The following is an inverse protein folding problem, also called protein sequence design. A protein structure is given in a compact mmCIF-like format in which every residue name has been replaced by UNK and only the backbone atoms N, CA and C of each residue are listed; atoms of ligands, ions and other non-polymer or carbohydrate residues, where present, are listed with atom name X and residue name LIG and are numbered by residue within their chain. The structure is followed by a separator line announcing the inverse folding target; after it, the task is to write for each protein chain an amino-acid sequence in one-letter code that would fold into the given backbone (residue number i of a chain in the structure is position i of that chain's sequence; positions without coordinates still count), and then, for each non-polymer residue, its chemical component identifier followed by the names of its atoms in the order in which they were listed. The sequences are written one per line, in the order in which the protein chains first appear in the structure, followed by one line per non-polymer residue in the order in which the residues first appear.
data_IF_308001625910
#
_entry.id   IF_308001625910
#
_cell.length_a   1.000
_cell.length_b   1.000
_cell.length_c   1.000
_cell.angle_alpha   90.00
_cell.angle_beta   90.00
_cell.angle_gamma   90.00
#
_symmetry.space_group_name_H-M   'P 1'
#
loop_
_entity.id
_entity.type
_entity.pdbx_description
1 polymer ?
#
# COMPACT_ATOMS: atom_id res chain seq x y z
N UNK A 1 -18.75 -0.63 -2.40
CA UNK A 1 -18.13 0.42 -3.56
C UNK A 1 -18.15 1.24 -2.99
N UNK A 2 -18.84 2.39 -3.58
CA UNK A 2 -18.56 4.20 -3.78
C UNK A 2 -18.13 4.00 -2.45
N UNK A 3 -18.49 3.85 -1.17
CA UNK A 3 -18.50 4.40 0.22
C UNK A 3 -16.69 3.68 0.48
N UNK A 4 -16.15 2.94 -0.02
CA UNK A 4 -14.99 2.55 0.07
C UNK A 4 -14.06 3.66 -0.71
N UNK A 5 -14.19 4.64 -2.16
CA UNK A 5 -13.50 4.98 -2.53
C UNK A 5 -13.70 6.40 -2.07
N UNK A 6 -14.88 6.80 -1.35
CA UNK A 6 -15.09 7.97 -0.93
C UNK A 6 -14.00 8.01 0.29
N UNK A 7 -14.37 7.17 0.94
CA UNK A 7 -12.85 6.74 2.20
C UNK A 7 -11.27 6.70 1.90
N UNK A 8 -11.15 5.92 0.61
CA UNK A 8 -9.97 6.08 -0.06
C UNK A 8 -9.46 7.49 -0.52
N UNK A 9 -10.34 7.96 -1.01
CA UNK A 9 -10.15 9.42 -1.58
C UNK A 9 -9.55 10.66 -0.55
N UNK A 10 -10.37 10.22 0.88
CA UNK A 10 -10.55 11.01 2.12
C UNK A 10 -8.95 10.49 2.80
N UNK A 11 -8.70 9.08 2.69
CA UNK A 11 -7.05 9.23 2.82
C UNK A 11 -6.02 9.44 2.04
N UNK A 12 -6.29 10.02 0.77
CA UNK A 12 -5.43 10.09 0.13
C UNK A 12 -5.42 11.74 0.50
N UNK A 13 -5.99 12.46 -0.03
CA UNK A 13 -6.12 14.08 0.62
C UNK A 13 -5.79 14.00 1.87
N UNK A 14 -6.17 13.28 3.33
CA UNK A 14 -5.00 13.25 4.60
C UNK A 14 -3.80 12.83 4.52
N UNK A 15 -3.04 11.86 3.52
CA UNK A 15 -1.63 11.84 3.03
C UNK A 15 -1.09 12.99 2.75
N UNK A 16 -1.67 13.67 1.65
CA UNK A 16 -1.14 14.76 0.63
C UNK A 16 -0.80 16.26 2.10
N UNK A 17 -2.13 16.14 2.94
CA UNK A 17 -1.85 16.98 3.81
C UNK A 17 -0.56 16.95 4.69
N UNK A 18 -0.47 15.48 4.91
CA UNK A 18 0.53 15.83 5.63
C UNK A 18 1.75 15.53 5.41
N UNK A 19 2.26 15.22 4.39
CA UNK A 19 3.47 15.36 3.58
C UNK A 19 3.88 16.72 3.25
N UNK A 20 2.53 17.41 3.20
CA UNK A 20 3.38 19.11 3.45
C UNK A 20 3.62 19.88 4.72
N UNK A 21 3.47 18.67 5.78
CA UNK A 21 3.76 19.39 7.36
C UNK A 21 5.12 19.07 7.25
N UNK A 22 5.93 19.54 8.33
CA UNK A 22 7.59 19.32 8.52
C UNK A 22 7.38 18.26 9.70
N UNK A 23 9.10 17.90 9.17
CA UNK A 23 9.42 15.97 9.45
C UNK A 23 9.00 15.59 10.73
N UNK A 24 9.13 16.03 11.43
CA UNK A 24 8.28 15.71 13.19
C UNK A 24 6.83 15.16 13.37
N UNK A 25 6.30 16.37 12.38
CA UNK A 25 4.74 16.20 12.43
C UNK A 25 4.26 15.13 11.04
N UNK A 26 4.87 15.22 10.53
CA UNK A 26 4.72 13.69 9.27
C UNK A 26 4.86 12.80 10.20
N UNK A 27 6.08 12.25 10.63
CA UNK A 27 6.12 11.14 11.70
C UNK A 27 5.06 10.62 12.66
N UNK A 28 4.75 11.53 12.84
CA UNK A 28 3.58 10.88 14.21
C UNK A 28 1.87 11.18 13.49
N UNK A 29 1.86 11.76 12.66
CA UNK A 29 0.58 11.75 11.69
C UNK A 29 0.82 10.46 10.94
N UNK A 30 1.71 10.07 10.38
CA UNK A 30 1.93 8.92 9.28
C UNK A 30 2.02 7.63 10.36
N UNK A 31 2.34 7.47 11.58
CA UNK A 31 1.83 6.72 12.21
C UNK A 31 0.46 6.26 12.29
N UNK A 32 -0.59 7.33 12.86
CA UNK A 32 -2.27 7.05 12.75
C UNK A 32 -2.27 6.86 11.78
N UNK A 33 -2.16 6.97 10.62
CA UNK A 33 -2.34 7.36 9.06
C UNK A 33 -2.39 5.93 8.12
N UNK A 34 -1.00 5.24 8.88
CA UNK A 34 -0.78 4.02 9.03
C UNK A 34 -1.96 2.46 9.45
N UNK A 35 -2.52 2.85 10.48
CA UNK A 35 -3.48 2.24 10.82
C UNK A 35 -4.57 2.36 10.52
N UNK A 36 -4.85 3.77 9.97
CA UNK A 36 -6.41 4.00 8.85
C UNK A 36 -6.39 3.29 7.49
N UNK A 37 -5.45 3.11 6.93
CA UNK A 37 -4.68 2.65 6.02
C UNK A 37 -4.96 1.56 5.77
N UNK A 38 -4.33 0.53 6.96
CA UNK A 38 -4.28 -1.07 6.88
C UNK A 38 -6.00 -1.57 7.45
N UNK A 39 -6.79 -0.82 8.11
CA UNK A 39 -8.02 -1.16 8.15
C UNK A 39 -9.22 -1.26 7.39
N UNK A 40 -8.76 0.08 6.27
CA UNK A 40 -9.22 -0.30 4.87
C UNK A 40 -8.72 -1.33 4.50
N UNK A 41 -7.56 -1.25 3.85
CA UNK A 41 -7.81 -2.73 3.19
C UNK A 41 -8.04 -4.01 3.78
N UNK A 42 -8.30 -4.23 5.30
CA UNK A 42 -8.98 -5.64 5.95
C UNK A 42 -9.88 -5.61 5.24
N UNK A 43 -11.21 -4.37 5.68
CA UNK A 43 -12.36 -3.86 5.50
C UNK A 43 -12.69 -4.15 3.73
N UNK A 44 -11.95 -3.67 2.84
CA UNK A 44 -12.18 -3.98 1.46
C UNK A 44 -12.08 -5.66 1.16
N UNK A 45 -11.12 -5.91 1.74
CA UNK A 45 -10.67 -7.55 1.28
C UNK A 45 -11.48 -8.36 1.78
N UNK A 46 -12.50 -8.03 3.12
CA UNK A 46 -13.26 -9.11 3.79
C UNK A 46 -14.96 -8.98 2.76
N UNK A 47 -15.06 -7.52 2.45
CA UNK A 47 -15.89 -7.00 1.39
C UNK A 47 -15.54 -7.97 -0.02
N UNK A 48 -14.83 -8.03 -0.37
CA UNK A 48 -14.54 -8.44 -1.31
C UNK A 48 -14.69 -9.74 -1.36
N UNK A 49 -14.45 -10.76 -0.54
CA UNK A 49 -14.47 -11.92 -0.25
C UNK A 49 -15.78 -11.99 0.22
N UNK A 50 -16.85 -11.29 0.50
CA UNK A 50 -18.11 -11.74 0.67
C UNK A 50 -18.84 -11.69 -0.44
N UNK A 51 -18.86 -10.60 -1.01
CA UNK A 51 -19.01 -10.53 -2.45
C UNK A 51 -19.11 -11.78 -3.40
N UNK A 52 -18.27 -12.19 -3.50
CA UNK A 52 -17.48 -13.54 -4.24
C UNK A 52 -18.04 -14.30 -4.16
N UNK A 53 -17.75 -14.81 -2.69
CA UNK A 53 -18.48 -16.29 -2.12
C UNK A 53 -19.79 -16.04 -2.61
N UNK A 54 -20.82 -15.21 -2.82
CA UNK A 54 -22.18 -15.26 -3.35
C UNK A 54 -22.43 -15.12 -4.63
N UNK A 55 -21.52 -14.57 -5.74
CA UNK A 55 -21.80 -14.31 -7.05
C UNK A 55 -21.18 -15.30 -7.83
N UNK A 56 -21.17 -16.61 -7.57
CA UNK A 56 -21.21 -17.88 -8.54
C UNK A 56 -21.37 -17.84 -9.89
N UNK A 57 -22.89 -16.93 -9.80
CA UNK A 57 -23.60 -17.07 -11.01
C UNK A 57 -24.02 -16.21 -12.08
N UNK A 58 -23.79 -14.74 -12.37
CA UNK A 58 -24.19 -14.04 -12.46
C UNK A 58 -23.12 -13.55 -13.54
N UNK A 59 -23.32 -13.00 -14.68
CA UNK A 59 -22.97 -12.86 -16.66
C UNK A 59 -21.63 -11.72 -16.73
N UNK A 60 -20.77 -11.62 -17.05
CA UNK A 60 -19.26 -10.34 -17.68
C UNK A 60 -19.73 -9.54 -17.21
N UNK A 61 -20.45 -8.79 -16.76
CA UNK A 61 -20.23 -7.06 -16.19
C UNK A 61 -19.93 -7.22 -15.00
N UNK A 62 -20.21 -7.93 -13.60
CA UNK A 62 -19.57 -8.23 -12.35
C UNK A 62 -17.69 -8.70 -12.71
N UNK A 63 -17.01 -9.33 -14.07
CA UNK A 63 -16.33 -9.14 -14.06
C UNK A 63 -14.91 -7.63 -14.36
N UNK A 64 -15.68 -6.73 -14.64
CA UNK A 64 -15.05 -5.26 -15.07
C UNK A 64 -14.90 -4.55 -13.74
N UNK A 65 -16.19 -4.50 -12.86
CA UNK A 65 -15.83 -4.06 -11.45
C UNK A 65 -15.50 -5.29 -10.57
N UNK A 66 -15.36 -6.03 -10.55
CA UNK A 66 -14.32 -7.01 -9.93
C UNK A 66 -12.92 -6.64 -9.91
N UNK A 67 -12.67 -6.34 -11.46
CA UNK A 67 -11.28 -6.30 -11.95
C UNK A 67 -10.98 -5.25 -10.76
N UNK A 68 -11.24 -3.79 -11.36
CA UNK A 68 -11.39 -2.65 -10.95
C UNK A 68 -10.88 -2.42 -8.97
N UNK A 69 -12.42 -3.77 -8.50
CA UNK A 69 -12.34 -3.96 -7.15
C UNK A 69 -11.04 -4.55 -6.38
N UNK A 70 -10.27 -5.42 -7.18
CA UNK A 70 -9.29 -5.76 -6.86
C UNK A 70 -7.77 -5.57 -7.22
N UNK A 71 -8.20 -4.46 -8.00
CA UNK A 71 -7.04 -3.45 -8.53
C UNK A 71 -6.82 -2.52 -7.88
N UNK A 72 -8.22 -1.62 -6.91
CA UNK A 72 -8.42 -1.03 -6.16
C UNK A 72 -7.84 -1.26 -4.93
N UNK A 73 -7.96 -2.42 -4.40
CA UNK A 73 -7.35 -3.19 -3.10
C UNK A 73 -5.89 -3.62 -3.22
N UNK A 74 -5.34 -4.01 -4.39
CA UNK A 74 -3.78 -4.03 -4.27
C UNK A 74 -3.11 -2.88 -4.15
N UNK A 75 -4.18 -1.37 -5.06
CA UNK A 75 -3.33 0.22 -4.72
C UNK A 75 -3.37 0.22 -3.37
N UNK A 76 -3.82 0.03 -2.65
CA UNK A 76 -4.88 0.13 -0.68
C UNK A 76 -3.20 -0.46 -0.48
N UNK A 77 -3.14 -1.52 -0.70
CA UNK A 77 -2.21 -2.49 0.26
C UNK A 77 -0.99 -2.00 -0.52
N UNK A 78 -0.46 -1.27 -1.65
CA UNK A 78 0.75 -0.85 -1.68
C UNK A 78 0.99 0.58 -1.36
N UNK A 79 -0.17 1.18 -0.73
CA UNK A 79 0.26 2.60 -0.42
C UNK A 79 -0.25 2.45 0.98
N UNK A 80 -0.56 1.27 1.83
CA UNK A 80 0.03 1.29 3.60
C UNK A 80 1.24 1.12 3.21
N UNK A 81 1.93 -0.38 3.18
CA UNK A 81 3.42 0.00 2.55
C UNK A 81 4.11 1.08 2.32
N UNK A 82 3.68 1.80 0.85
CA UNK A 82 4.61 2.76 1.37
C UNK A 82 4.47 4.60 2.34
N UNK A 83 3.48 4.25 3.25
CA UNK A 83 2.85 5.04 4.05
C UNK A 83 4.40 4.28 5.24
N UNK A 84 4.30 3.04 5.49
CA UNK A 84 5.11 2.28 6.36
C UNK A 84 6.92 2.68 6.17
N UNK A 85 6.77 2.55 4.87
CA UNK A 85 8.33 2.77 4.40
C UNK A 85 8.52 4.30 4.98
N UNK A 86 7.87 5.81 4.65
CA UNK A 86 8.49 6.93 4.90
C UNK A 86 8.47 6.96 6.11
N UNK A 87 7.68 6.33 7.24
CA UNK A 87 7.27 6.16 8.42
C UNK A 87 8.65 5.92 8.84
N UNK A 88 9.50 4.91 8.65
CA UNK A 88 10.60 3.98 8.83
C UNK A 88 12.00 4.90 8.49
N UNK A 89 11.99 5.44 7.63
CA UNK A 89 12.89 6.20 7.26
C UNK A 89 12.87 7.63 7.88
N UNK A 90 11.11 8.25 8.20
CA UNK A 90 11.52 9.18 8.94
C UNK A 90 12.25 9.18 10.33
N UNK A 91 12.15 7.96 11.06
CA UNK A 91 12.54 7.76 12.04
C UNK A 91 14.49 7.78 12.31
N UNK A 92 14.57 7.65 11.35
CA UNK A 92 16.00 7.80 10.75
C UNK A 92 16.30 9.17 10.18
N UNK A 93 15.46 10.18 9.90
CA UNK A 93 15.59 11.08 9.40
C UNK A 93 15.55 12.37 10.92
N UNK A 94 15.15 11.51 11.67
CA UNK A 94 14.87 12.69 13.32
C UNK A 94 15.70 12.06 14.44
N UNK A 95 16.42 11.57 14.34
CA UNK A 95 18.06 10.61 15.09
C UNK A 95 16.68 9.91 15.96
N UNK A 96 15.86 9.25 15.61
CA UNK A 96 14.73 8.42 16.59
C UNK A 96 15.03 7.11 16.99
N UNK A 97 15.96 6.52 16.46
CA UNK A 97 16.85 5.04 16.44
C UNK A 97 18.04 5.10 17.23
N UNK A 98 18.47 4.34 17.99
CA UNK A 98 19.43 4.26 18.66
C UNK A 98 20.54 3.09 17.77
N UNK A 99 21.62 2.80 18.21
CA UNK A 99 22.40 1.94 17.10
C UNK A 99 22.21 0.40 17.25
N UNK A 100 21.58 -0.10 18.56
CA UNK A 100 21.31 -1.07 19.31
C UNK A 100 19.85 -1.83 18.31
N UNK A 101 19.16 -0.55 18.05
CA UNK A 101 17.51 -1.09 17.72
C UNK A 101 17.98 -1.06 15.50
N UNK A 102 19.32 -0.06 15.31
CA UNK A 102 19.53 -0.69 13.65
C UNK A 102 18.96 -1.96 13.22
N UNK A 103 19.62 -2.63 13.64
CA UNK A 103 19.46 -4.08 13.31
C UNK A 103 18.11 -4.82 12.98
N UNK A 104 17.11 -4.46 13.54
CA UNK A 104 15.62 -4.58 13.52
C UNK A 104 15.11 -3.55 12.77
N UNK A 105 15.24 -2.22 12.62
CA UNK A 105 14.29 -1.20 12.10
C UNK A 105 15.22 -1.65 10.35
N UNK A 106 16.37 -2.25 10.11
CA UNK A 106 16.52 -2.33 8.49
C UNK A 106 15.83 -3.66 8.35
N UNK A 107 15.73 -4.50 8.81
CA UNK A 107 15.21 -5.87 8.87
C UNK A 107 13.39 -5.35 8.52
N UNK A 108 13.02 -4.69 9.11
CA UNK A 108 11.44 -4.56 8.95
C UNK A 108 11.83 -3.53 7.92
N UNK A 109 12.41 -2.84 7.35
CA UNK A 109 12.47 -2.06 6.14
C UNK A 109 12.93 -2.76 4.80
N UNK A 110 13.55 -3.91 4.99
CA UNK A 110 13.78 -5.16 4.37
C UNK A 110 12.27 -5.54 3.52
N UNK A 111 11.30 -5.59 4.57
CA UNK A 111 10.33 -6.56 4.90
C UNK A 111 9.15 -5.84 3.92
N UNK A 112 9.09 -4.29 4.43
CA UNK A 112 8.09 -3.71 3.93
C UNK A 112 8.40 -3.43 2.44
N UNK A 113 9.81 -3.13 2.27
CA UNK A 113 10.03 -2.97 0.65
C UNK A 113 9.89 -3.98 -0.22
N UNK A 114 10.29 -5.17 0.54
CA UNK A 114 10.10 -6.18 -0.54
C UNK A 114 8.26 -6.61 -0.59
N UNK A 115 7.34 -6.27 0.08
CA UNK A 115 5.92 -6.31 -0.12
C UNK A 115 5.26 -5.06 -1.13
N UNK A 116 6.14 -3.66 -0.67
CA UNK A 116 5.81 -2.52 -1.69
C UNK A 116 5.84 -2.83 -3.24
N UNK A 117 7.01 -3.79 -3.42
CA UNK A 117 7.75 -4.42 -4.55
C UNK A 117 6.34 -5.23 -5.11
N UNK A 118 6.26 -6.23 -4.68
CA UNK A 118 5.60 -7.24 -4.61
C UNK A 118 4.02 -6.48 -4.86
N UNK A 119 3.51 -5.66 -4.32
CA UNK A 119 2.39 -4.74 -4.81
C UNK A 119 2.64 -4.06 -6.05
N UNK A 120 3.43 -3.35 -6.09
CA UNK A 120 3.88 -2.45 -7.16
C UNK A 120 3.37 -3.95 -8.76
N UNK A 121 4.30 -4.64 -8.46
CA UNK A 121 4.44 -5.87 -9.66
C UNK A 121 2.40 -6.09 -10.23
N UNK A 122 2.09 -6.92 -9.00
CA UNK A 122 0.50 -7.09 -9.07
C UNK A 122 0.04 -5.69 -9.55
N UNK A 123 0.02 -4.53 -9.76
CA UNK A 123 -0.14 -3.20 -10.20
C UNK A 123 -0.35 -3.11 -11.88
N UNK A 124 0.75 -3.50 -11.92
CA UNK A 124 1.28 -3.45 -13.26
C UNK A 124 1.32 -4.34 -14.69
N UNK A 125 0.59 -5.34 -13.84
CA UNK A 125 0.36 -6.95 -14.54
C UNK A 125 -1.24 -6.57 -15.16
N UNK A 126 -1.94 -5.75 -15.72
CA UNK A 126 -3.27 -5.51 -15.92
C UNK A 126 -3.89 -6.39 -17.43
N UNK A 127 -2.79 -6.40 -18.39
CA UNK A 127 -2.51 -6.96 -19.58
C UNK A 127 -1.46 -7.31 -20.08
N UNK A 128 -1.56 -8.41 -21.04
CA UNK A 128 -0.57 -9.21 -22.03
C UNK A 128 0.73 -10.26 -21.12
N UNK A 129 0.97 -11.35 -22.08
CA UNK A 129 1.79 -12.02 -21.79
C UNK A 129 3.31 -11.52 -21.94
N UNK A 130 4.38 -11.82 -21.27
CA UNK A 130 5.46 -11.73 -21.39
C UNK A 130 6.15 -10.14 -21.86
N UNK A 131 6.22 -9.57 -20.29
CA UNK A 131 7.69 -8.83 -20.03
C UNK A 131 8.91 -8.81 -18.98
N UNK A 132 9.87 -9.33 -19.49
CA UNK A 132 10.80 -9.49 -19.03
C UNK A 132 11.30 -8.29 -18.17
N UNK A 133 10.61 -8.07 -17.01
CA UNK A 133 11.73 -6.57 -16.33
C UNK A 133 12.02 -7.08 -14.86
N UNK A 134 12.26 -8.22 -15.00
CA UNK A 134 13.66 -8.44 -14.12
C UNK A 134 14.81 -7.54 -13.52
N UNK A 135 15.05 -6.74 -15.19
CA UNK A 135 15.89 -5.78 -15.07
C UNK A 135 16.00 -4.42 -14.85
N UNK A 136 14.84 -4.07 -14.00
CA UNK A 136 14.41 -2.61 -13.67
C UNK A 136 15.12 -2.65 -11.86
N UNK A 137 15.23 -4.00 -11.26
CA UNK A 137 15.58 -4.08 -9.71
C UNK A 137 16.74 -4.17 -9.58
N UNK A 138 18.06 -3.89 -11.01
CA UNK A 138 19.23 -3.70 -11.11
C UNK A 138 20.07 -2.42 -10.75
N UNK A 139 19.28 -1.65 -10.63
CA UNK A 139 19.31 -0.09 -10.49
C UNK A 139 19.36 0.47 -9.27
N UNK A 140 18.73 -0.28 -8.21
CA UNK A 140 18.42 0.58 -7.14
C UNK A 140 19.52 -0.63 -6.09
N UNK A 141 20.15 -1.22 -6.41
CA UNK A 141 21.10 -1.82 -5.59
C UNK A 141 22.34 -2.03 -5.70
N UNK A 142 23.06 -1.16 -6.73
CA UNK A 142 24.28 -0.87 -7.01
C UNK A 142 24.75 0.76 -6.68
#
# INVERSE_FOLDING_TARGET
MNEFVVQLGQLVINLLKILCTNTAWQRRKLGKSLQDWSTISIQLELALKREFGETRNVLNNENMCMRVSKQLLIWTQEHTYWVASRFLILGFELDLYSPGEYCMVYWYMYVVFTKLIEKMQLRVLPSSENCKFGCLLRFIFI
#
